data_IF_680114688949
#
_entry.id   IF_680114688949
#
_cell.length_a   1.000
_cell.length_b   1.000
_cell.length_c   1.000
_cell.angle_alpha   90.00
_cell.angle_beta   90.00
_cell.angle_gamma   90.00
#
_symmetry.space_group_name_H-M   'P 1'
#
loop_
_entity.id
_entity.type
_entity.pdbx_description
1 polymer ?
#
# COMPACT_ATOMS: atom_id res chain seq x y z
N UNK A 1 2.82 -7.65 10.61
CA UNK A 1 1.50 -7.38 11.69
C UNK A 1 0.59 -5.56 11.75
N UNK A 2 -0.81 -6.31 11.26
CA UNK A 2 -1.19 -4.96 11.47
C UNK A 2 -2.59 -4.12 12.16
N UNK A 3 -2.52 -5.42 13.28
CA UNK A 3 -3.76 -5.94 13.92
C UNK A 3 -5.20 -5.14 13.66
N UNK A 4 -5.29 -6.10 12.15
CA UNK A 4 -6.70 -6.20 11.86
C UNK A 4 -6.99 -4.14 10.99
N UNK A 5 -5.50 -3.78 10.03
CA UNK A 5 -5.66 -2.19 9.70
C UNK A 5 -6.31 -1.64 10.61
N UNK A 6 -6.51 -1.81 12.01
CA UNK A 6 -6.90 -0.66 13.00
C UNK A 6 -6.38 1.09 13.17
N UNK A 7 -4.97 0.86 13.09
CA UNK A 7 -3.82 1.72 12.94
C UNK A 7 -4.08 2.93 12.00
N UNK A 8 -5.35 3.42 11.40
CA UNK A 8 -5.30 4.24 10.14
C UNK A 8 -4.24 5.57 10.45
N UNK A 9 -3.38 5.44 9.68
CA UNK A 9 -2.43 7.05 9.79
C UNK A 9 -2.85 8.28 8.46
N UNK A 10 -3.76 8.06 7.18
CA UNK A 10 -4.82 9.06 6.61
C UNK A 10 -5.47 8.11 5.71
N UNK A 11 -6.27 9.01 4.94
CA UNK A 11 -6.67 8.35 3.97
C UNK A 11 -6.48 9.62 2.41
N UNK A 12 -6.56 9.33 1.38
CA UNK A 12 -7.02 10.32 0.34
C UNK A 12 -7.70 9.55 -0.72
N UNK A 13 -7.59 10.40 -2.09
CA UNK A 13 -8.41 9.54 -3.28
C UNK A 13 -8.58 8.47 -3.94
N UNK A 14 -6.94 7.77 -3.46
CA UNK A 14 -6.57 6.93 -3.64
C UNK A 14 -6.81 5.55 -2.72
N UNK A 15 -6.91 6.01 -1.93
CA UNK A 15 -7.51 4.91 -1.13
C UNK A 15 -6.65 5.41 1.00
N UNK A 16 -6.54 4.09 1.97
CA UNK A 16 -6.48 4.54 3.23
C UNK A 16 -5.00 3.96 3.16
N UNK A 17 -3.92 4.48 4.15
CA UNK A 17 -2.60 4.30 4.44
C UNK A 17 -2.84 3.88 6.32
N UNK A 18 -2.33 2.80 6.35
CA UNK A 18 -2.22 2.59 7.92
C UNK A 18 -0.88 2.01 8.39
N UNK A 19 -0.83 2.14 9.65
CA UNK A 19 0.47 0.99 10.22
C UNK A 19 0.58 0.08 10.17
N UNK A 20 1.67 -0.36 10.42
CA UNK A 20 2.19 -1.64 10.59
C UNK A 20 3.74 -2.17 10.91
N UNK A 21 4.01 -3.43 11.58
CA UNK A 21 4.98 -4.07 11.81
C UNK A 21 5.55 -4.98 10.81
N UNK A 22 6.75 -4.72 10.29
CA UNK A 22 7.21 -6.27 9.64
C UNK A 22 7.88 -7.20 10.69
N UNK A 23 8.36 -8.40 10.17
CA UNK A 23 8.70 -9.05 11.36
C UNK A 23 9.80 -8.91 11.93
N UNK A 24 10.93 -8.34 10.96
CA UNK A 24 12.14 -7.52 11.74
C UNK A 24 11.77 -6.94 12.57
N UNK A 25 11.01 -6.63 13.20
CA UNK A 25 10.23 -5.10 14.09
C UNK A 25 10.49 -3.66 13.27
N UNK A 26 10.58 -3.21 12.12
CA UNK A 26 10.34 -2.42 11.25
C UNK A 26 9.04 -1.59 11.33
N UNK A 27 8.38 -0.52 11.54
CA UNK A 27 7.53 0.11 11.35
C UNK A 27 7.24 0.13 9.82
N UNK A 28 6.23 -0.02 9.23
CA UNK A 28 5.80 0.43 7.97
C UNK A 28 4.28 0.79 7.49
N UNK A 29 4.55 1.68 6.75
CA UNK A 29 2.88 2.58 6.06
C UNK A 29 2.35 1.53 4.96
N UNK A 30 1.15 0.92 5.32
CA UNK A 30 0.79 -0.16 4.47
C UNK A 30 -0.45 0.78 3.94
N UNK A 31 -0.24 1.78 1.67
CA UNK A 31 -1.59 2.27 1.39
C UNK A 31 -2.14 1.07 0.91
N UNK A 32 -3.59 0.78 1.34
CA UNK A 32 -4.68 0.10 0.70
C UNK A 32 -5.49 1.14 -0.20
N UNK A 33 -4.70 0.53 -1.60
CA UNK A 33 -6.22 1.57 -2.42
C UNK A 33 -7.02 1.24 -3.09
N UNK A 34 -7.66 1.98 -2.57
CA UNK A 34 -9.09 1.41 -3.46
C UNK A 34 -9.99 1.41 -4.59
N UNK A 35 -10.62 0.49 -4.56
CA UNK A 35 -10.65 -0.15 -6.08
C UNK A 35 -11.87 1.20 -6.58
N UNK A 36 -11.57 2.42 -7.69
CA UNK A 36 -12.30 3.08 -7.80
C UNK A 36 -12.45 2.82 -9.05
N UNK A 37 -13.80 1.65 -9.71
CA UNK A 37 -14.22 1.38 -10.76
C UNK A 37 -13.43 1.14 -11.72
N UNK A 38 -12.42 0.84 -11.67
CA UNK A 38 -11.20 1.32 -12.69
C UNK A 38 -10.58 0.08 -12.53
N UNK A 39 -9.56 -0.43 -13.71
CA UNK A 39 -9.76 -2.24 -13.98
C UNK A 39 -7.89 -2.10 -13.44
N UNK A 40 -7.41 -2.15 -12.26
CA UNK A 40 -6.19 -2.61 -11.36
C UNK A 40 -5.86 -1.02 -11.78
N UNK A 41 -5.55 -0.70 -12.72
CA UNK A 41 -4.35 0.42 -13.44
C UNK A 41 -4.09 1.56 -12.69
N UNK A 42 -4.61 1.74 -11.93
CA UNK A 42 -4.39 2.79 -10.91
C UNK A 42 -2.94 2.39 -10.03
N UNK A 43 -3.68 0.98 -9.28
CA UNK A 43 -2.78 0.44 -8.70
C UNK A 43 -1.03 0.05 -9.60
N UNK A 44 -1.64 -0.81 -10.85
CA UNK A 44 -0.14 -0.59 -11.39
C UNK A 44 0.53 1.02 -11.60
N UNK A 45 -0.03 1.86 -11.99
CA UNK A 45 0.77 3.05 -12.08
C UNK A 45 1.59 3.43 -11.07
N UNK A 46 1.02 3.36 -9.49
CA UNK A 46 1.38 3.77 -8.79
C UNK A 46 2.01 2.99 -8.08
N UNK A 47 2.59 1.63 -8.12
CA UNK A 47 3.22 0.53 -7.95
C UNK A 47 4.59 0.70 -9.01
N UNK A 48 3.93 0.83 -10.21
CA UNK A 48 5.25 0.99 -11.43
C UNK A 48 6.14 2.20 -11.05
N UNK A 49 5.37 3.40 -10.32
CA UNK A 49 6.08 4.76 -10.76
C UNK A 49 7.14 4.91 -9.19
N UNK A 50 6.28 4.42 -8.28
CA UNK A 50 7.24 4.50 -6.81
C UNK A 50 8.56 3.42 -7.19
N UNK A 51 8.33 2.25 -7.43
CA UNK A 51 8.94 0.91 -7.35
C UNK A 51 10.19 1.29 -8.14
N UNK A 52 10.45 2.20 -8.91
CA UNK A 52 11.62 2.67 -10.12
C UNK A 52 12.62 3.97 -8.73
N UNK A 53 11.93 4.41 -8.09
CA UNK A 53 12.36 5.76 -7.63
C UNK A 53 13.15 5.53 -6.25
N UNK A 54 14.51 5.83 -6.41
CA UNK A 54 15.11 5.27 -4.90
C UNK A 54 16.05 6.41 -4.18
N UNK A 55 15.48 7.54 -3.72
CA UNK A 55 15.71 8.61 -3.33
C UNK A 55 15.61 9.08 -2.00
N UNK A 56 16.44 9.40 -1.29
CA UNK A 56 16.32 9.99 0.30
C UNK A 56 15.16 10.76 0.71
N UNK A 57 14.66 11.53 -0.19
CA UNK A 57 13.37 12.63 0.24
C UNK A 57 12.15 11.91 -0.75
N UNK A 58 12.15 10.39 -1.10
CA UNK A 58 11.08 9.92 -1.38
C UNK A 58 10.79 8.57 -0.92
N UNK A 59 10.05 8.20 -0.50
CA UNK A 59 9.29 7.22 -0.02
C UNK A 59 9.52 5.61 -0.30
N UNK A 60 10.51 4.88 -0.17
CA UNK A 60 10.51 3.44 -0.27
C UNK A 60 9.54 2.30 -0.73
N UNK A 61 9.20 2.22 -2.13
CA UNK A 61 8.43 0.62 -2.00
C UNK A 61 9.26 -0.51 -1.04
N UNK A 62 8.72 -1.33 -0.52
CA UNK A 62 9.33 -2.31 0.70
C UNK A 62 8.64 -3.29 -0.61
N UNK A 63 7.39 -3.37 -0.87
CA UNK A 63 6.99 -4.63 -1.74
C UNK A 63 5.20 -4.04 -1.70
N UNK A 64 4.50 -5.24 -2.39
CA UNK A 64 3.13 -4.92 -2.81
C UNK A 64 2.55 -6.34 -2.73
N UNK A 65 1.32 -6.13 -2.68
CA UNK A 65 0.48 -7.46 -2.51
C UNK A 65 -0.72 -6.85 -3.43
N UNK A 66 -1.26 -7.82 -4.20
CA UNK A 66 -2.30 -8.13 -4.98
C UNK A 66 -3.18 -9.23 -4.79
N UNK A 67 -4.13 -9.06 -3.65
CA UNK A 67 -4.70 -10.49 -3.73
C UNK A 67 -6.02 -9.77 -4.49
N UNK A 68 -6.64 -11.34 -5.25
CA UNK A 68 -7.69 -11.73 -5.92
C UNK A 68 -8.86 -11.41 -4.97
N UNK A 69 -10.13 -11.01 -5.29
CA UNK A 69 -11.29 -11.44 -4.50
C UNK A 69 -11.48 -13.00 -4.33
N UNK A 70 -10.91 -13.77 -3.22
CA UNK A 70 -11.81 -14.97 -3.14
C UNK A 70 -12.82 -14.72 -3.88
N UNK A 71 -13.15 -15.18 -5.15
CA UNK A 71 -14.14 -16.34 -5.58
C UNK A 71 -14.16 -17.19 -5.07
N UNK A 72 -14.38 -17.97 -4.07
CA UNK A 72 -15.28 -19.13 -3.83
C UNK A 72 -16.65 -19.08 -4.65
#
# INVERSE_FOLDING_TARGET
>A
MTQNFKDKLGEGGYGSVFKGKLRSGHHVAIKLLCTSKGKGQDFINEVASIGRIHHANVTKLIGFCVEGSKQA
#
